data_IF_237043974724
#
_entry.id   IF_237043974724
#
_cell.length_a   1.000
_cell.length_b   1.000
_cell.length_c   1.000
_cell.angle_alpha   90.00
_cell.angle_beta   90.00
_cell.angle_gamma   90.00
#
_symmetry.space_group_name_H-M   'P 1'
#
loop_
_entity.id
_entity.type
_entity.pdbx_description
1 polymer ?
2 non-polymer ?
3 non-polymer ?
4 water ?
#
# COMPACT_ATOMS: atom_id res chain seq x y z
N UNK A 29 -9.23 -8.37 21.22
CA UNK A 29 -8.81 -8.92 19.92
C UNK A 29 -7.56 -9.83 20.07
N UNK A 30 -7.78 -11.13 20.23
CA UNK A 30 -6.69 -12.11 20.37
C UNK A 30 -5.91 -12.27 19.05
N UNK A 31 -4.66 -12.67 19.16
CA UNK A 31 -3.82 -12.72 17.93
C UNK A 31 -4.06 -14.02 17.18
N UNK A 32 -4.49 -13.93 15.92
CA UNK A 32 -4.85 -15.13 15.15
C UNK A 32 -3.61 -15.85 14.68
N UNK A 33 -3.65 -17.15 14.81
CA UNK A 33 -2.63 -17.98 14.16
C UNK A 33 -3.28 -19.21 13.55
N UNK A 34 -2.46 -19.94 12.79
CA UNK A 34 -2.90 -21.23 12.21
C UNK A 34 -3.37 -22.23 13.22
N UNK A 35 -3.07 -22.08 14.52
CA UNK A 35 -3.61 -23.07 15.54
C UNK A 35 -5.11 -22.93 15.64
N UNK A 36 -5.61 -21.69 15.37
CA UNK A 36 -7.04 -21.46 15.41
C UNK A 36 -7.55 -21.71 14.02
N UNK A 37 -8.38 -22.76 13.88
CA UNK A 37 -8.91 -23.10 12.60
C UNK A 37 -10.41 -22.85 12.51
N UNK A 38 -10.95 -22.09 13.47
CA UNK A 38 -12.37 -21.91 13.59
C UNK A 38 -12.79 -20.45 13.35
N UNK A 39 -12.08 -19.53 14.00
CA UNK A 39 -12.49 -18.10 13.97
C UNK A 39 -12.62 -17.62 12.50
N UNK A 40 -13.74 -16.97 12.17
CA UNK A 40 -13.90 -16.42 10.81
C UNK A 40 -12.99 -15.25 10.58
N UNK A 41 -12.21 -15.27 9.52
CA UNK A 41 -11.23 -14.20 9.29
C UNK A 41 -10.96 -14.05 7.79
N UNK A 42 -10.17 -13.03 7.45
CA UNK A 42 -9.64 -12.95 6.12
C UNK A 42 -8.19 -13.37 6.16
N UNK A 43 -7.78 -14.12 5.16
CA UNK A 43 -6.38 -14.54 5.01
C UNK A 43 -5.90 -14.07 3.66
N UNK A 44 -4.67 -13.56 3.60
CA UNK A 44 -4.11 -13.28 2.29
C UNK A 44 -2.81 -14.03 2.20
N UNK A 45 -2.63 -14.68 1.06
CA UNK A 45 -1.42 -15.44 0.81
C UNK A 45 -0.70 -14.72 -0.33
N UNK A 46 0.52 -14.29 -0.04
CA UNK A 46 1.32 -13.63 -1.07
C UNK A 46 2.09 -14.76 -1.73
N UNK A 47 1.63 -15.12 -2.91
CA UNK A 47 2.16 -16.29 -3.58
C UNK A 47 3.21 -15.92 -4.61
N UNK A 48 4.01 -16.92 -4.98
CA UNK A 48 5.14 -16.72 -5.89
C UNK A 48 5.94 -15.50 -5.46
N UNK A 49 6.07 -15.29 -4.16
CA UNK A 49 6.87 -14.19 -3.62
C UNK A 49 8.38 -14.35 -3.95
N UNK A 50 9.07 -13.27 -4.38
CA UNK A 50 10.42 -13.50 -4.83
C UNK A 50 11.32 -13.14 -3.69
N UNK A 51 11.58 -14.11 -2.81
CA UNK A 51 12.40 -13.94 -1.61
C UNK A 51 13.47 -15.04 -1.61
N UNK A 52 14.67 -14.70 -2.00
CA UNK A 52 15.70 -15.69 -2.21
C UNK A 52 16.97 -14.99 -1.84
N UNK A 53 17.85 -15.68 -1.11
CA UNK A 53 19.04 -15.06 -0.65
C UNK A 53 20.19 -15.52 -1.54
N UNK A 54 21.22 -14.71 -1.64
CA UNK A 54 22.42 -15.15 -2.30
C UNK A 54 23.59 -14.56 -1.55
N UNK A 55 24.68 -15.33 -1.46
CA UNK A 55 25.84 -14.82 -0.74
C UNK A 55 26.63 -13.85 -1.63
N UNK A 56 26.69 -12.58 -1.19
CA UNK A 56 27.60 -11.60 -1.75
C UNK A 56 28.93 -11.70 -0.99
N UNK A 66 25.43 -12.60 2.63
CA UNK A 66 24.04 -12.89 2.19
C UNK A 66 23.09 -11.68 2.08
N UNK A 67 22.52 -11.53 0.89
CA UNK A 67 21.53 -10.50 0.64
C UNK A 67 20.27 -11.06 0.02
N UNK A 68 19.19 -10.29 0.07
CA UNK A 68 17.96 -10.71 -0.56
C UNK A 68 18.08 -10.25 -2.02
N UNK A 69 18.04 -11.19 -2.94
CA UNK A 69 18.24 -10.88 -4.35
C UNK A 69 17.22 -9.86 -4.84
N UNK A 70 17.68 -8.79 -5.51
CA UNK A 70 16.72 -7.82 -6.05
C UNK A 70 17.18 -7.29 -7.39
N UNK A 71 16.24 -7.05 -8.29
CA UNK A 71 16.55 -6.59 -9.65
C UNK A 71 17.35 -5.29 -9.72
N UNK A 72 17.21 -4.38 -8.77
CA UNK A 72 18.01 -3.14 -8.80
C UNK A 72 19.46 -3.35 -8.46
N UNK A 73 19.72 -4.15 -7.44
CA UNK A 73 21.07 -4.21 -6.90
C UNK A 73 21.87 -5.31 -7.51
N UNK A 74 21.17 -6.32 -8.05
CA UNK A 74 21.86 -7.57 -8.39
C UNK A 74 21.69 -7.98 -9.83
N UNK A 75 21.46 -7.01 -10.71
CA UNK A 75 21.33 -7.28 -12.13
C UNK A 75 22.54 -8.05 -12.65
N UNK A 76 23.73 -7.61 -12.28
CA UNK A 76 24.97 -8.20 -12.79
C UNK A 76 24.99 -9.66 -12.38
N UNK A 77 24.81 -9.88 -11.08
CA UNK A 77 24.79 -11.21 -10.46
C UNK A 77 23.70 -12.12 -11.04
N UNK A 78 22.45 -11.67 -11.05
CA UNK A 78 21.35 -12.39 -11.67
C UNK A 78 21.64 -12.79 -13.11
N UNK A 79 22.26 -11.88 -13.85
CA UNK A 79 22.67 -12.12 -15.25
C UNK A 79 23.73 -13.22 -15.33
N UNK A 80 24.79 -13.08 -14.54
CA UNK A 80 25.86 -14.09 -14.50
C UNK A 80 25.35 -15.41 -13.89
N UNK A 81 24.25 -15.33 -13.15
CA UNK A 81 23.50 -16.50 -12.65
C UNK A 81 22.62 -17.10 -13.75
N UNK A 82 22.49 -16.40 -14.88
CA UNK A 82 21.58 -16.82 -15.95
C UNK A 82 20.10 -16.77 -15.58
N UNK A 83 19.76 -15.97 -14.57
CA UNK A 83 18.38 -15.81 -14.13
C UNK A 83 17.69 -14.72 -14.95
N UNK A 84 16.37 -14.71 -14.89
CA UNK A 84 15.58 -13.63 -15.49
C UNK A 84 15.63 -12.43 -14.53
N UNK A 85 16.28 -11.38 -15.03
CA UNK A 85 16.60 -10.18 -14.24
C UNK A 85 15.31 -9.61 -13.66
N UNK A 86 14.27 -9.67 -14.49
CA UNK A 86 12.97 -9.06 -14.21
C UNK A 86 12.19 -9.72 -13.05
N UNK A 87 12.56 -10.94 -12.66
CA UNK A 87 11.76 -11.68 -11.68
C UNK A 87 12.17 -11.47 -10.20
N UNK A 88 13.31 -10.85 -9.91
CA UNK A 88 13.75 -10.75 -8.55
C UNK A 88 13.13 -9.47 -7.97
N UNK A 89 11.90 -9.62 -7.46
CA UNK A 89 11.10 -8.42 -7.03
C UNK A 89 10.62 -8.53 -5.60
N UNK A 90 11.58 -8.64 -4.64
CA UNK A 90 11.10 -8.73 -3.25
C UNK A 90 10.39 -7.44 -2.79
N UNK A 91 10.55 -6.33 -3.52
CA UNK A 91 9.85 -5.05 -3.19
C UNK A 91 8.35 -5.25 -3.29
N UNK A 92 7.89 -6.15 -4.15
CA UNK A 92 6.44 -6.35 -4.20
C UNK A 92 5.93 -6.96 -2.90
N UNK A 93 6.62 -7.98 -2.40
CA UNK A 93 6.18 -8.58 -1.14
C UNK A 93 6.26 -7.55 -0.01
N UNK A 94 7.30 -6.75 0.01
CA UNK A 94 7.45 -5.72 1.03
C UNK A 94 6.27 -4.78 1.03
N UNK A 95 5.91 -4.29 -0.13
CA UNK A 95 4.81 -3.32 -0.20
C UNK A 95 3.48 -3.94 0.15
N UNK A 96 3.24 -5.19 -0.28
CA UNK A 96 2.02 -5.89 0.10
C UNK A 96 1.98 -6.08 1.58
N UNK A 97 3.11 -6.47 2.21
CA UNK A 97 3.06 -6.66 3.68
C UNK A 97 2.70 -5.36 4.38
N UNK A 98 3.24 -4.24 3.92
CA UNK A 98 2.93 -2.99 4.63
C UNK A 98 1.45 -2.68 4.47
N UNK A 99 0.97 -2.88 3.29
CA UNK A 99 -0.46 -2.61 2.99
C UNK A 99 -1.38 -3.45 3.86
N UNK A 100 -1.04 -4.72 3.98
CA UNK A 100 -1.88 -5.65 4.67
C UNK A 100 -1.79 -5.43 6.19
N UNK A 101 -0.57 -5.30 6.75
CA UNK A 101 -0.51 -5.29 8.21
C UNK A 101 -0.94 -3.93 8.78
N UNK A 102 -0.86 -2.90 7.97
CA UNK A 102 -1.36 -1.57 8.36
C UNK A 102 -2.87 -1.45 8.27
N UNK A 103 -3.56 -2.42 7.69
CA UNK A 103 -4.98 -2.22 7.39
C UNK A 103 -5.81 -2.31 8.68
N UNK A 104 -6.97 -1.62 8.72
CA UNK A 104 -7.89 -1.76 9.85
C UNK A 104 -8.25 -3.23 10.10
N UNK A 105 -8.40 -4.05 9.07
CA UNK A 105 -8.85 -5.43 9.30
C UNK A 105 -7.78 -6.16 10.10
N UNK A 106 -6.51 -5.83 9.84
CA UNK A 106 -5.42 -6.39 10.68
C UNK A 106 -5.52 -5.88 12.09
N UNK A 107 -5.68 -4.59 12.22
CA UNK A 107 -5.72 -3.99 13.55
C UNK A 107 -6.88 -4.51 14.37
N UNK A 108 -8.00 -4.82 13.68
CA UNK A 108 -9.17 -5.35 14.34
C UNK A 108 -9.02 -6.86 14.68
N UNK A 109 -7.90 -7.48 14.28
CA UNK A 109 -7.58 -8.84 14.68
C UNK A 109 -8.28 -9.83 13.76
N UNK A 110 -8.62 -9.44 12.53
CA UNK A 110 -9.36 -10.37 11.63
C UNK A 110 -8.65 -10.65 10.32
N UNK A 111 -7.34 -10.45 10.33
CA UNK A 111 -6.49 -10.79 9.16
C UNK A 111 -5.33 -11.66 9.49
N UNK A 112 -5.03 -12.61 8.61
CA UNK A 112 -3.71 -13.31 8.71
C UNK A 112 -3.07 -13.19 7.36
N UNK A 113 -1.74 -13.14 7.31
CA UNK A 113 -1.06 -13.18 6.06
C UNK A 113 -0.08 -14.38 6.08
N UNK A 114 0.01 -15.05 4.95
CA UNK A 114 1.09 -16.05 4.76
C UNK A 114 1.84 -15.61 3.53
N UNK A 115 3.08 -16.06 3.42
CA UNK A 115 3.88 -15.84 2.19
C UNK A 115 4.28 -17.19 1.69
N UNK A 116 4.02 -17.42 0.40
CA UNK A 116 4.56 -18.61 -0.24
C UNK A 116 5.64 -18.15 -1.25
N UNK A 117 6.91 -18.47 -1.02
CA UNK A 117 7.90 -17.93 -1.96
C UNK A 117 7.95 -18.74 -3.26
N UNK A 118 8.54 -18.16 -4.28
CA UNK A 118 8.64 -18.91 -5.52
C UNK A 118 9.56 -20.17 -5.39
N UNK A 119 10.39 -20.24 -4.37
CA UNK A 119 11.25 -21.44 -4.14
C UNK A 119 10.57 -22.48 -3.24
N UNK A 120 9.33 -22.22 -2.89
CA UNK A 120 8.41 -23.18 -2.19
C UNK A 120 8.50 -23.08 -0.65
N UNK A 121 9.02 -21.97 -0.13
CA UNK A 121 9.05 -21.79 1.34
C UNK A 121 7.68 -21.22 1.73
N UNK A 122 7.14 -21.67 2.87
CA UNK A 122 5.83 -21.11 3.32
C UNK A 122 6.06 -20.45 4.70
N UNK A 123 5.60 -19.21 4.86
CA UNK A 123 5.90 -18.43 6.04
C UNK A 123 4.59 -17.93 6.62
N UNK A 124 4.42 -18.12 7.93
CA UNK A 124 3.29 -17.58 8.62
C UNK A 124 3.75 -16.27 9.28
N UNK A 125 3.00 -15.21 9.02
CA UNK A 125 3.32 -13.87 9.53
C UNK A 125 2.47 -13.59 10.74
N UNK A 126 3.06 -13.29 11.88
CA UNK A 126 2.21 -13.00 13.05
C UNK A 126 1.59 -11.60 12.81
N UNK A 127 0.28 -11.45 13.03
CA UNK A 127 -0.43 -10.18 12.80
C UNK A 127 0.21 -8.98 13.47
N UNK A 128 0.88 -9.22 14.60
CA UNK A 128 1.43 -8.07 15.35
C UNK A 128 2.86 -7.69 14.92
N UNK A 129 3.44 -8.41 13.95
CA UNK A 129 4.80 -8.07 13.55
C UNK A 129 4.93 -6.65 12.98
N UNK A 130 5.99 -5.91 13.39
CA UNK A 130 6.25 -4.62 12.71
C UNK A 130 7.18 -4.87 11.51
N UNK A 131 6.62 -4.91 10.30
CA UNK A 131 7.45 -5.04 9.12
C UNK A 131 8.25 -3.71 8.93
N UNK A 132 9.59 -3.79 8.74
CA UNK A 132 10.35 -2.59 8.52
C UNK A 132 9.76 -1.76 7.38
N UNK A 133 9.65 -0.44 7.58
CA UNK A 133 9.01 0.44 6.58
C UNK A 133 9.92 0.61 5.35
N UNK A 134 11.23 0.46 5.54
CA UNK A 134 12.10 0.72 4.38
C UNK A 134 12.58 -0.61 3.80
N UNK A 135 12.68 -0.63 2.49
CA UNK A 135 13.11 -1.86 1.84
C UNK A 135 14.43 -2.41 2.37
N UNK A 136 15.41 -1.58 2.69
CA UNK A 136 16.68 -2.14 3.13
C UNK A 136 16.57 -2.95 4.43
N UNK A 137 15.81 -2.46 5.40
CA UNK A 137 15.73 -3.14 6.66
C UNK A 137 14.87 -4.41 6.50
N UNK A 138 13.82 -4.31 5.68
CA UNK A 138 13.01 -5.47 5.32
C UNK A 138 13.90 -6.57 4.77
N UNK A 139 14.81 -6.21 3.86
CA UNK A 139 15.66 -7.20 3.23
C UNK A 139 16.48 -7.91 4.30
N UNK A 140 17.01 -7.17 5.26
CA UNK A 140 17.83 -7.79 6.31
C UNK A 140 16.99 -8.76 7.11
N UNK A 141 15.76 -8.38 7.39
CA UNK A 141 14.91 -9.23 8.20
C UNK A 141 14.59 -10.55 7.47
N UNK A 142 14.33 -10.47 6.16
CA UNK A 142 14.02 -11.68 5.38
C UNK A 142 15.21 -12.62 5.27
N UNK A 143 16.41 -12.09 5.13
CA UNK A 143 17.60 -12.94 5.13
C UNK A 143 17.69 -13.74 6.43
N UNK A 144 17.46 -13.08 7.56
CA UNK A 144 17.55 -13.75 8.87
C UNK A 144 16.47 -14.81 8.96
N UNK A 145 15.25 -14.47 8.53
CA UNK A 145 14.16 -15.46 8.53
C UNK A 145 14.50 -16.68 7.68
N UNK A 146 14.97 -16.45 6.47
CA UNK A 146 15.19 -17.60 5.53
C UNK A 146 16.32 -18.49 6.04
N UNK A 147 17.31 -17.89 6.69
CA UNK A 147 18.35 -18.70 7.29
C UNK A 147 18.02 -19.42 8.57
N UNK A 148 17.43 -18.70 9.53
CA UNK A 148 17.10 -19.23 10.84
C UNK A 148 15.75 -19.97 10.92
N UNK A 149 14.87 -19.71 9.94
CA UNK A 149 13.55 -20.31 9.88
C UNK A 149 12.50 -19.67 10.78
N UNK A 150 12.90 -18.69 11.60
CA UNK A 150 11.90 -17.91 12.34
C UNK A 150 12.54 -16.66 12.88
N UNK A 151 11.70 -15.71 13.33
CA UNK A 151 12.19 -14.46 13.92
C UNK A 151 11.34 -14.29 15.19
N UNK A 152 11.97 -14.00 16.32
CA UNK A 152 11.23 -13.72 17.56
C UNK A 152 11.50 -12.29 17.97
N UNK A 153 10.83 -11.77 19.00
CA UNK A 153 11.31 -10.50 19.59
C UNK A 153 12.39 -10.64 20.65
N UNK A 154 12.99 -9.50 20.99
CA UNK A 154 13.73 -9.40 22.23
C UNK A 154 12.63 -9.47 23.27
N UNK A 155 12.93 -10.15 24.34
CA UNK A 155 11.99 -10.23 25.47
C UNK A 155 10.91 -11.27 25.36
N UNK A 156 10.66 -11.82 24.16
CA UNK A 156 9.60 -12.81 24.02
C UNK A 156 10.00 -13.97 23.12
N UNK A 157 9.67 -15.18 23.54
CA UNK A 157 9.76 -16.38 22.72
C UNK A 157 8.80 -16.48 21.52
N UNK A 158 7.83 -15.58 21.43
CA UNK A 158 6.80 -15.65 20.40
C UNK A 158 7.43 -15.47 19.04
N UNK A 159 7.09 -16.31 18.08
CA UNK A 159 7.63 -16.16 16.72
C UNK A 159 6.84 -15.09 16.01
N UNK A 160 7.50 -14.10 15.48
CA UNK A 160 6.74 -13.14 14.74
C UNK A 160 6.69 -13.48 13.24
N UNK A 161 7.68 -14.26 12.79
CA UNK A 161 7.62 -14.80 11.43
C UNK A 161 8.11 -16.25 11.60
N UNK A 162 7.55 -17.21 10.88
CA UNK A 162 8.01 -18.59 11.05
C UNK A 162 7.83 -19.35 9.76
N UNK A 163 8.85 -20.12 9.37
CA UNK A 163 8.67 -21.06 8.22
C UNK A 163 7.91 -22.26 8.70
N UNK A 164 6.90 -22.64 7.93
CA UNK A 164 6.03 -23.76 8.32
C UNK A 164 5.91 -24.70 7.17
N UNK A 165 5.36 -25.89 7.43
CA UNK A 165 5.31 -26.90 6.39
C UNK A 165 4.22 -26.76 5.37
N UNK A 166 4.58 -26.93 4.09
CA UNK A 166 3.59 -27.02 3.03
C UNK A 166 2.77 -28.28 3.30
N UNK A 167 1.51 -28.28 2.85
CA UNK A 167 0.89 -27.19 2.07
C UNK A 167 0.12 -26.20 2.94
N UNK A 168 -0.13 -25.02 2.39
CA UNK A 168 -0.85 -24.01 3.09
C UNK A 168 -2.22 -24.48 3.59
N UNK A 169 -2.84 -25.43 2.87
CA UNK A 169 -4.17 -25.90 3.17
C UNK A 169 -4.21 -26.65 4.46
N UNK A 170 -3.05 -27.14 4.90
CA UNK A 170 -3.02 -27.73 6.25
C UNK A 170 -3.19 -26.73 7.39
N UNK A 171 -3.00 -25.43 7.12
CA UNK A 171 -2.92 -24.39 8.19
C UNK A 171 -4.13 -23.51 8.22
N UNK A 172 -4.86 -23.51 7.10
CA UNK A 172 -6.03 -22.60 6.96
C UNK A 172 -7.21 -23.07 7.77
N UNK A 173 -8.17 -22.17 8.01
CA UNK A 173 -9.27 -22.62 8.76
C UNK A 173 -9.98 -23.80 8.02
N UNK A 174 -10.73 -24.60 8.83
CA UNK A 174 -11.44 -25.76 8.29
C UNK A 174 -12.49 -25.39 7.23
N UNK A 175 -13.24 -24.33 7.51
CA UNK A 175 -14.22 -23.77 6.61
C UNK A 175 -13.62 -22.50 6.08
N UNK A 176 -13.11 -22.57 4.84
CA UNK A 176 -12.38 -21.39 4.28
C UNK A 176 -12.61 -21.34 2.75
N UNK A 177 -13.30 -20.32 2.24
CA UNK A 177 -13.42 -20.17 0.77
C UNK A 177 -12.04 -19.70 0.31
N UNK A 178 -11.48 -20.33 -0.72
CA UNK A 178 -10.13 -19.98 -1.19
C UNK A 178 -10.23 -19.41 -2.59
N UNK A 179 -9.68 -18.21 -2.78
CA UNK A 179 -9.81 -17.57 -4.11
C UNK A 179 -8.47 -17.05 -4.59
N UNK A 180 -8.23 -17.11 -5.90
CA UNK A 180 -7.09 -16.45 -6.48
C UNK A 180 -7.66 -15.17 -7.12
N UNK A 181 -6.95 -14.08 -6.92
CA UNK A 181 -7.27 -12.85 -7.64
C UNK A 181 -6.60 -12.88 -8.99
N UNK A 182 -7.38 -12.60 -10.04
CA UNK A 182 -6.86 -12.64 -11.39
C UNK A 182 -7.59 -11.65 -12.26
N UNK A 183 -6.81 -10.90 -13.03
CA UNK A 183 -7.35 -10.00 -14.05
C UNK A 183 -8.22 -10.73 -15.04
N UNK A 184 -7.91 -12.00 -15.26
CA UNK A 184 -8.62 -12.76 -16.26
C UNK A 184 -9.93 -13.41 -15.81
N UNK A 185 -10.27 -13.21 -14.56
CA UNK A 185 -11.46 -13.82 -14.04
C UNK A 185 -12.62 -12.81 -13.92
N UNK A 186 -13.84 -13.30 -13.73
CA UNK A 186 -14.98 -12.39 -13.72
C UNK A 186 -14.88 -11.42 -12.54
N UNK A 187 -15.29 -10.19 -12.76
CA UNK A 187 -15.02 -9.17 -11.73
C UNK A 187 -16.14 -9.26 -10.68
N UNK A 188 -15.78 -9.13 -9.42
CA UNK A 188 -16.75 -9.10 -8.32
C UNK A 188 -16.70 -7.76 -7.57
N UNK A 189 -17.76 -7.45 -6.83
CA UNK A 189 -17.68 -6.40 -5.81
C UNK A 189 -17.33 -7.17 -4.52
N UNK A 190 -16.24 -6.79 -3.89
CA UNK A 190 -15.75 -7.57 -2.72
C UNK A 190 -16.81 -7.66 -1.63
N UNK A 191 -17.47 -6.53 -1.31
CA UNK A 191 -18.53 -6.56 -0.26
C UNK A 191 -19.56 -7.65 -0.48
N UNK A 192 -20.00 -7.77 -1.73
CA UNK A 192 -21.04 -8.71 -2.13
C UNK A 192 -20.51 -10.11 -1.98
N UNK A 193 -19.27 -10.30 -2.46
CA UNK A 193 -18.67 -11.65 -2.42
C UNK A 193 -18.54 -12.13 -0.97
N UNK A 194 -18.13 -11.21 -0.10
CA UNK A 194 -17.90 -11.50 1.33
C UNK A 194 -19.23 -11.78 1.98
N UNK A 195 -20.25 -11.01 1.61
CA UNK A 195 -21.56 -11.21 2.23
C UNK A 195 -22.15 -12.53 1.90
N UNK A 196 -21.69 -13.14 0.80
CA UNK A 196 -22.18 -14.46 0.43
C UNK A 196 -21.51 -15.62 1.20
N UNK A 197 -20.45 -15.33 1.94
CA UNK A 197 -19.78 -16.40 2.75
C UNK A 197 -20.73 -16.90 3.82
N UNK A 198 -20.54 -18.15 4.24
CA UNK A 198 -21.32 -18.70 5.29
C UNK A 198 -20.88 -18.02 6.58
N UNK A 199 -21.74 -18.05 7.59
CA UNK A 199 -21.40 -17.38 8.84
C UNK A 199 -20.11 -17.86 9.54
N UNK A 200 -19.67 -19.07 9.22
CA UNK A 200 -18.54 -19.64 9.97
C UNK A 200 -17.39 -19.85 9.00
N UNK A 201 -17.53 -19.27 7.80
CA UNK A 201 -16.59 -19.48 6.68
C UNK A 201 -15.61 -18.32 6.49
N UNK A 202 -14.31 -18.59 6.64
CA UNK A 202 -13.29 -17.60 6.40
C UNK A 202 -13.09 -17.38 4.88
N UNK A 203 -12.25 -16.40 4.54
CA UNK A 203 -11.92 -16.17 3.11
C UNK A 203 -10.44 -16.03 2.96
N UNK A 204 -9.86 -16.86 2.11
CA UNK A 204 -8.39 -16.82 1.86
C UNK A 204 -8.19 -16.39 0.43
N UNK A 205 -7.45 -15.28 0.24
CA UNK A 205 -7.19 -14.73 -1.06
C UNK A 205 -5.69 -14.96 -1.39
N UNK A 206 -5.45 -15.61 -2.53
CA UNK A 206 -4.08 -15.76 -3.04
C UNK A 206 -3.84 -14.67 -4.04
N UNK A 207 -2.79 -13.89 -3.81
CA UNK A 207 -2.42 -12.80 -4.67
C UNK A 207 -1.01 -13.04 -5.18
N UNK A 208 -0.77 -12.93 -6.47
CA UNK A 208 0.58 -13.10 -7.02
C UNK A 208 1.47 -11.96 -6.67
N UNK A 209 2.48 -12.22 -5.82
CA UNK A 209 3.43 -11.18 -5.44
C UNK A 209 4.63 -11.07 -6.44
N UNK A 210 4.29 -10.80 -7.70
CA UNK A 210 5.23 -10.92 -8.83
C UNK A 210 4.90 -9.85 -9.81
N UNK A 211 5.88 -9.51 -10.67
CA UNK A 211 5.67 -8.49 -11.68
C UNK A 211 4.88 -9.03 -12.88
N UNK A 212 4.96 -10.33 -13.11
CA UNK A 212 4.33 -10.95 -14.29
C UNK A 212 4.29 -12.48 -14.17
N UNK A 213 3.32 -13.09 -14.82
CA UNK A 213 3.21 -14.53 -14.73
C UNK A 213 1.74 -14.88 -14.72
N UNK A 214 1.44 -16.16 -14.98
CA UNK A 214 0.07 -16.64 -15.04
C UNK A 214 -0.47 -16.69 -13.64
N UNK A 215 -1.77 -16.53 -13.48
CA UNK A 215 -2.31 -16.55 -12.14
C UNK A 215 -2.70 -17.99 -11.75
N UNK A 216 -1.82 -18.95 -12.04
CA UNK A 216 -2.15 -20.39 -11.83
C UNK A 216 -1.44 -20.94 -10.61
N UNK A 217 -0.87 -20.05 -9.77
CA UNK A 217 0.03 -20.40 -8.66
C UNK A 217 -0.71 -21.08 -7.53
N UNK A 218 -2.05 -20.96 -7.47
CA UNK A 218 -2.77 -21.67 -6.43
C UNK A 218 -3.89 -22.54 -6.93
N UNK A 219 -3.78 -23.02 -8.19
CA UNK A 219 -4.87 -23.71 -8.84
C UNK A 219 -5.18 -25.03 -8.17
N UNK A 220 -4.23 -25.56 -7.42
CA UNK A 220 -4.48 -26.80 -6.73
C UNK A 220 -5.19 -26.60 -5.34
N UNK A 221 -5.36 -25.36 -4.91
CA UNK A 221 -5.91 -25.05 -3.54
C UNK A 221 -7.21 -24.33 -3.70
N UNK A 222 -7.37 -23.57 -4.78
CA UNK A 222 -8.44 -22.55 -4.72
C UNK A 222 -9.77 -23.10 -5.19
N UNK A 223 -10.84 -22.50 -4.64
CA UNK A 223 -12.20 -22.75 -5.08
C UNK A 223 -12.60 -21.91 -6.29
N UNK A 224 -12.07 -20.70 -6.44
CA UNK A 224 -12.59 -19.80 -7.45
C UNK A 224 -11.50 -18.80 -7.82
N UNK A 225 -11.58 -18.25 -9.02
CA UNK A 225 -10.70 -17.08 -9.35
C UNK A 225 -11.62 -15.91 -9.55
N UNK A 226 -11.24 -14.72 -9.12
CA UNK A 226 -12.12 -13.52 -9.23
C UNK A 226 -11.26 -12.33 -9.57
N UNK A 227 -11.82 -11.35 -10.30
CA UNK A 227 -11.07 -10.11 -10.59
C UNK A 227 -11.69 -9.02 -9.72
N UNK A 228 -10.92 -7.98 -9.46
CA UNK A 228 -11.40 -6.89 -8.60
C UNK A 228 -11.63 -5.62 -9.36
N UNK A 229 -11.22 -5.60 -10.64
CA UNK A 229 -11.28 -4.36 -11.43
C UNK A 229 -11.24 -4.68 -12.88
N UNK A 230 -11.77 -3.79 -13.71
CA UNK A 230 -11.54 -3.87 -15.15
C UNK A 230 -10.18 -3.39 -15.58
N UNK A 231 -9.41 -2.88 -14.64
CA UNK A 231 -8.06 -2.56 -14.92
C UNK A 231 -7.14 -3.59 -14.28
N UNK A 232 -5.94 -3.79 -14.86
CA UNK A 232 -4.98 -4.68 -14.17
C UNK A 232 -4.45 -3.91 -12.98
N UNK A 233 -4.24 -4.60 -11.83
CA UNK A 233 -3.86 -3.90 -10.62
C UNK A 233 -2.53 -4.42 -10.17
N UNK A 234 -1.79 -3.61 -9.43
CA UNK A 234 -0.66 -4.15 -8.71
C UNK A 234 -1.10 -5.09 -7.59
N UNK A 235 -0.21 -5.98 -7.15
CA UNK A 235 -0.57 -6.87 -6.05
C UNK A 235 -0.95 -6.04 -4.84
N UNK A 236 -0.24 -4.95 -4.58
CA UNK A 236 -0.55 -4.18 -3.34
C UNK A 236 -1.94 -3.54 -3.39
N UNK A 237 -2.32 -3.01 -4.55
CA UNK A 237 -3.63 -2.43 -4.74
C UNK A 237 -4.66 -3.47 -4.68
N UNK A 238 -4.40 -4.65 -5.27
CA UNK A 238 -5.41 -5.76 -5.16
C UNK A 238 -5.59 -6.08 -3.64
N UNK A 239 -4.49 -6.14 -2.89
CA UNK A 239 -4.56 -6.34 -1.42
C UNK A 239 -5.39 -5.25 -0.73
N UNK A 240 -5.11 -3.99 -1.03
CA UNK A 240 -5.84 -2.87 -0.38
C UNK A 240 -7.32 -2.94 -0.71
N UNK A 241 -7.65 -3.20 -1.98
CA UNK A 241 -9.03 -3.24 -2.44
C UNK A 241 -9.79 -4.36 -1.75
N UNK A 242 -9.15 -5.53 -1.65
CA UNK A 242 -9.80 -6.63 -0.94
C UNK A 242 -9.98 -6.31 0.53
N UNK A 243 -8.93 -5.83 1.20
CA UNK A 243 -9.08 -5.42 2.59
C UNK A 243 -10.15 -4.40 2.84
N UNK A 244 -10.21 -3.35 2.02
CA UNK A 244 -11.24 -2.31 2.18
C UNK A 244 -12.67 -2.90 2.07
N UNK A 245 -12.86 -3.81 1.12
CA UNK A 245 -14.15 -4.43 0.87
C UNK A 245 -14.55 -5.32 2.03
N UNK A 246 -13.60 -6.06 2.56
CA UNK A 246 -13.85 -6.90 3.72
C UNK A 246 -14.12 -6.04 4.95
N UNK A 247 -13.34 -4.98 5.17
CA UNK A 247 -13.62 -4.03 6.24
C UNK A 247 -15.05 -3.49 6.19
N UNK A 248 -15.44 -3.12 4.97
CA UNK A 248 -16.78 -2.57 4.80
C UNK A 248 -17.83 -3.63 5.10
N UNK A 249 -17.65 -4.83 4.58
CA UNK A 249 -18.66 -5.89 4.75
C UNK A 249 -18.76 -6.30 6.19
N UNK A 250 -17.66 -6.23 6.93
CA UNK A 250 -17.61 -6.66 8.34
C UNK A 250 -17.69 -5.53 9.35
N UNK A 251 -17.98 -4.34 8.88
CA UNK A 251 -18.17 -3.15 9.72
C UNK A 251 -16.95 -2.91 10.59
N UNK A 252 -15.79 -3.06 9.96
CA UNK A 252 -14.54 -2.71 10.60
C UNK A 252 -14.20 -1.32 10.05
N UNK A 253 -14.25 -0.32 10.89
CA UNK A 253 -13.70 1.01 10.48
C UNK A 253 -12.39 1.33 11.22
N UNK B 29 -10.35 8.40 -20.70
CA UNK B 29 -10.40 9.65 -19.93
C UNK B 29 -9.28 10.65 -20.30
N UNK B 30 -9.65 11.93 -20.52
CA UNK B 30 -8.70 13.03 -20.77
C UNK B 30 -8.04 13.43 -19.46
N UNK B 31 -6.75 13.71 -19.49
CA UNK B 31 -5.91 13.74 -18.27
C UNK B 31 -6.21 14.96 -17.39
N UNK B 32 -6.53 14.74 -16.13
CA UNK B 32 -6.92 15.89 -15.30
C UNK B 32 -5.69 16.72 -14.89
N UNK B 33 -5.81 18.04 -15.02
CA UNK B 33 -4.78 18.94 -14.49
C UNK B 33 -5.50 20.12 -13.81
N UNK B 34 -4.74 20.93 -13.08
CA UNK B 34 -5.33 22.03 -12.38
C UNK B 34 -5.92 23.08 -13.31
N UNK B 35 -5.67 22.99 -14.62
CA UNK B 35 -6.20 23.97 -15.59
C UNK B 35 -7.70 23.81 -15.72
N UNK B 36 -8.16 22.57 -15.57
CA UNK B 36 -9.55 22.23 -15.62
C UNK B 36 -10.14 22.50 -14.23
N UNK B 37 -10.96 23.54 -14.18
CA UNK B 37 -11.52 24.02 -12.93
C UNK B 37 -12.88 23.40 -12.59
N UNK B 38 -13.37 22.60 -13.51
CA UNK B 38 -14.79 22.19 -13.50
C UNK B 38 -15.03 20.71 -13.22
N UNK B 39 -14.30 19.83 -13.90
CA UNK B 39 -14.58 18.39 -13.76
C UNK B 39 -14.56 17.90 -12.30
N UNK B 40 -15.60 17.19 -11.90
CA UNK B 40 -15.64 16.60 -10.60
C UNK B 40 -14.58 15.50 -10.46
N UNK B 41 -13.71 15.64 -9.46
CA UNK B 41 -12.65 14.66 -9.21
C UNK B 41 -12.34 14.55 -7.70
N UNK B 42 -11.56 13.53 -7.36
CA UNK B 42 -10.89 13.49 -6.09
C UNK B 42 -9.47 14.01 -6.24
N UNK B 43 -9.03 14.82 -5.25
CA UNK B 43 -7.68 15.32 -5.22
C UNK B 43 -7.13 14.83 -3.88
N UNK B 44 -5.89 14.30 -3.87
CA UNK B 44 -5.22 13.99 -2.64
C UNK B 44 -3.97 14.85 -2.54
N UNK B 45 -3.81 15.52 -1.40
CA UNK B 45 -2.58 16.27 -1.19
C UNK B 45 -1.73 15.58 -0.09
N UNK B 46 -0.53 15.13 -0.50
CA UNK B 46 0.45 14.51 0.42
C UNK B 46 1.19 15.68 1.09
N UNK B 47 0.74 16.00 2.28
CA UNK B 47 1.22 17.11 3.07
C UNK B 47 2.44 16.80 3.94
N UNK B 48 3.32 17.80 4.09
CA UNK B 48 4.54 17.67 4.92
C UNK B 48 5.38 16.48 4.44
N UNK B 49 5.40 16.29 3.12
CA UNK B 49 6.11 15.16 2.56
C UNK B 49 7.61 15.35 2.63
N UNK B 50 8.33 14.31 3.05
CA UNK B 50 9.78 14.47 3.13
C UNK B 50 10.38 14.16 1.78
N UNK B 51 10.69 15.19 0.99
CA UNK B 51 11.40 15.04 -0.28
C UNK B 51 12.43 16.11 -0.39
N UNK B 52 13.69 15.75 -0.10
CA UNK B 52 14.80 16.70 -0.16
C UNK B 52 16.06 16.01 -0.71
N UNK B 53 16.71 16.67 -1.66
CA UNK B 53 17.96 16.18 -2.23
C UNK B 53 19.19 16.67 -1.46
N UNK B 54 20.22 15.81 -1.40
CA UNK B 54 21.61 16.20 -1.15
C UNK B 54 22.52 15.33 -2.02
N UNK B 67 21.12 12.32 -4.32
CA UNK B 67 20.27 11.45 -3.50
C UNK B 67 19.14 12.15 -2.70
N UNK B 68 18.12 11.37 -2.36
CA UNK B 68 17.02 11.82 -1.50
C UNK B 68 17.39 11.56 -0.03
N UNK B 69 17.35 12.61 0.78
CA UNK B 69 17.69 12.44 2.18
C UNK B 69 16.76 11.45 2.82
N UNK B 70 17.31 10.44 3.50
CA UNK B 70 16.49 9.52 4.28
C UNK B 70 17.17 9.06 5.57
N UNK B 71 16.35 8.69 6.55
CA UNK B 71 16.80 8.33 7.87
C UNK B 71 17.71 7.11 7.86
N UNK B 72 17.48 6.16 6.97
CA UNK B 72 18.29 4.94 6.92
C UNK B 72 19.71 5.22 6.53
N UNK B 73 19.88 6.08 5.53
CA UNK B 73 21.19 6.27 4.93
C UNK B 73 21.94 7.48 5.47
N UNK B 74 21.21 8.51 5.85
CA UNK B 74 21.84 9.79 6.12
C UNK B 74 21.73 10.24 7.57
N UNK B 75 21.73 9.29 8.50
CA UNK B 75 21.71 9.68 9.92
C UNK B 75 22.81 10.66 10.34
N UNK B 76 24.05 10.39 9.94
CA UNK B 76 25.21 11.23 10.32
C UNK B 76 25.09 12.66 9.82
N UNK B 77 24.82 12.78 8.51
CA UNK B 77 24.52 14.07 7.88
C UNK B 77 23.33 14.80 8.56
N UNK B 78 22.18 14.12 8.70
CA UNK B 78 21.00 14.75 9.33
C UNK B 78 21.31 15.43 10.69
N UNK B 79 22.16 14.75 11.53
CA UNK B 79 22.51 15.22 12.89
C UNK B 79 23.52 16.42 12.79
N UNK B 80 24.51 16.27 11.88
CA UNK B 80 25.25 17.54 11.43
C UNK B 80 24.24 18.65 10.80
N UNK B 81 23.08 18.19 10.21
CA UNK B 81 22.23 19.25 9.67
C UNK B 81 21.23 19.73 10.71
N UNK B 82 21.36 19.15 11.91
CA UNK B 82 20.50 19.58 13.14
C UNK B 82 19.09 19.30 12.78
N UNK B 83 18.89 18.08 12.30
CA UNK B 83 17.57 17.64 11.91
C UNK B 83 17.21 16.49 12.79
N UNK B 84 15.89 16.35 12.97
CA UNK B 84 15.36 15.20 13.61
C UNK B 84 15.56 14.11 12.57
N UNK B 85 16.44 13.14 12.82
CA UNK B 85 16.75 12.13 11.81
C UNK B 85 15.49 11.35 11.46
N UNK B 86 14.60 11.26 12.44
CA UNK B 86 13.39 10.45 12.27
C UNK B 86 12.36 11.13 11.35
N UNK B 87 12.59 12.39 10.97
CA UNK B 87 11.71 13.10 10.00
C UNK B 87 11.97 12.80 8.52
N UNK B 88 13.16 12.29 8.21
CA UNK B 88 13.54 12.06 6.81
C UNK B 88 12.97 10.74 6.31
N UNK B 89 11.69 10.78 5.95
CA UNK B 89 11.00 9.55 5.62
C UNK B 89 10.35 9.66 4.23
N UNK B 90 11.17 9.77 3.16
CA UNK B 90 10.57 9.83 1.80
C UNK B 90 9.94 8.51 1.38
N UNK B 91 10.24 7.43 2.11
CA UNK B 91 9.56 6.12 1.92
C UNK B 91 8.03 6.26 2.02
N UNK B 92 7.57 7.11 2.93
CA UNK B 92 6.14 7.29 3.12
C UNK B 92 5.55 7.90 1.83
N UNK B 93 6.24 8.89 1.28
CA UNK B 93 5.75 9.59 0.10
C UNK B 93 5.73 8.58 -1.06
N UNK B 94 6.81 7.83 -1.17
CA UNK B 94 6.94 6.77 -2.17
C UNK B 94 5.74 5.83 -2.12
N UNK B 95 5.49 5.27 -0.95
CA UNK B 95 4.41 4.30 -0.83
C UNK B 95 3.04 4.92 -1.09
N UNK B 96 2.81 6.16 -0.64
CA UNK B 96 1.52 6.79 -0.94
C UNK B 96 1.33 6.99 -2.45
N UNK B 97 2.38 7.38 -3.11
CA UNK B 97 2.26 7.60 -4.55
C UNK B 97 1.96 6.31 -5.32
N UNK B 98 2.57 5.21 -4.91
CA UNK B 98 2.29 3.91 -5.52
C UNK B 98 0.80 3.57 -5.31
N UNK B 99 0.33 3.73 -4.07
CA UNK B 99 -1.07 3.46 -3.68
C UNK B 99 -2.02 4.32 -4.49
N UNK B 100 -1.75 5.63 -4.58
CA UNK B 100 -2.67 6.50 -5.32
C UNK B 100 -2.70 6.25 -6.83
N UNK B 101 -1.54 6.20 -7.45
CA UNK B 101 -1.51 6.17 -8.89
C UNK B 101 -1.87 4.80 -9.47
N UNK B 102 -1.76 3.77 -8.63
CA UNK B 102 -2.10 2.40 -9.01
C UNK B 102 -3.61 2.18 -8.87
N UNK B 103 -4.33 3.10 -8.19
CA UNK B 103 -5.71 2.85 -7.81
C UNK B 103 -6.64 2.97 -9.03
N UNK B 104 -7.71 2.18 -9.05
CA UNK B 104 -8.70 2.29 -10.10
C UNK B 104 -9.21 3.71 -10.31
N UNK B 105 -9.41 4.47 -9.23
CA UNK B 105 -9.83 5.86 -9.42
C UNK B 105 -8.85 6.68 -10.29
N UNK B 106 -7.55 6.40 -10.18
CA UNK B 106 -6.62 7.07 -11.04
C UNK B 106 -6.77 6.60 -12.49
N UNK B 107 -6.85 5.28 -12.65
CA UNK B 107 -6.96 4.68 -13.97
C UNK B 107 -8.24 5.10 -14.67
N UNK B 108 -9.32 5.32 -13.90
CA UNK B 108 -10.58 5.92 -14.46
C UNK B 108 -10.54 7.43 -14.78
N UNK B 109 -9.42 8.07 -14.43
CA UNK B 109 -9.17 9.46 -14.70
C UNK B 109 -9.87 10.40 -13.73
N UNK B 110 -10.13 9.96 -12.50
CA UNK B 110 -10.91 10.83 -11.58
C UNK B 110 -10.10 11.23 -10.34
N UNK B 111 -8.78 11.18 -10.44
CA UNK B 111 -7.85 11.45 -9.31
C UNK B 111 -6.79 12.43 -9.77
N UNK B 112 -6.50 13.42 -8.92
CA UNK B 112 -5.25 14.17 -9.02
C UNK B 112 -4.51 14.09 -7.71
N UNK B 113 -3.17 14.06 -7.80
CA UNK B 113 -2.33 14.11 -6.62
C UNK B 113 -1.41 15.34 -6.64
N UNK B 114 -1.25 15.99 -5.48
CA UNK B 114 -0.24 17.03 -5.30
C UNK B 114 0.60 16.66 -4.11
N UNK B 115 1.83 17.13 -4.11
CA UNK B 115 2.70 16.87 -2.95
C UNK B 115 3.12 18.23 -2.42
N UNK B 116 2.93 18.45 -1.12
CA UNK B 116 3.44 19.64 -0.43
C UNK B 116 4.57 19.15 0.44
N UNK B 117 5.82 19.47 0.09
CA UNK B 117 6.92 18.93 0.85
C UNK B 117 7.11 19.73 2.13
N UNK B 118 7.79 19.13 3.09
CA UNK B 118 8.12 19.80 4.33
C UNK B 118 8.97 21.08 4.13
N UNK B 119 9.59 21.27 2.95
CA UNK B 119 10.32 22.55 2.68
C UNK B 119 9.48 23.54 1.92
N UNK B 120 8.20 23.23 1.77
CA UNK B 120 7.24 24.17 1.17
C UNK B 120 7.21 24.17 -0.34
N UNK B 121 7.64 23.07 -0.93
CA UNK B 121 7.61 22.97 -2.39
C UNK B 121 6.28 22.32 -2.73
N UNK B 122 5.61 22.84 -3.77
CA UNK B 122 4.34 22.25 -4.22
C UNK B 122 4.56 21.62 -5.59
N UNK B 123 4.12 20.37 -5.73
CA UNK B 123 4.34 19.59 -6.92
C UNK B 123 2.99 19.08 -7.43
N UNK B 124 2.67 19.33 -8.69
CA UNK B 124 1.51 18.71 -9.31
C UNK B 124 1.94 17.44 -9.98
N UNK B 125 1.29 16.33 -9.60
CA UNK B 125 1.60 15.03 -10.21
C UNK B 125 0.71 14.73 -11.39
N UNK B 126 1.29 14.44 -12.54
CA UNK B 126 0.44 14.10 -13.67
C UNK B 126 -0.15 12.69 -13.49
N UNK B 127 -1.50 12.55 -13.64
CA UNK B 127 -2.13 11.28 -13.39
C UNK B 127 -1.48 10.11 -14.16
N UNK B 128 -0.76 10.38 -15.25
CA UNK B 128 -0.21 9.27 -16.07
C UNK B 128 1.27 8.92 -15.76
N UNK B 129 1.89 9.59 -14.80
CA UNK B 129 3.27 9.28 -14.44
C UNK B 129 3.39 7.84 -13.91
N UNK B 130 4.46 7.17 -14.29
CA UNK B 130 4.73 5.86 -13.75
C UNK B 130 5.71 6.03 -12.58
N UNK B 131 5.21 5.89 -11.36
CA UNK B 131 6.09 5.98 -10.19
C UNK B 131 7.00 4.74 -10.11
N UNK B 132 8.34 4.93 -10.02
CA UNK B 132 9.15 3.70 -9.92
C UNK B 132 8.78 2.84 -8.74
N UNK B 133 8.78 1.52 -8.94
CA UNK B 133 8.25 0.62 -7.89
C UNK B 133 9.20 0.51 -6.71
N UNK B 134 10.50 0.61 -6.97
CA UNK B 134 11.46 0.48 -5.87
C UNK B 134 11.89 1.83 -5.37
N UNK B 135 12.25 1.88 -4.08
CA UNK B 135 12.62 3.14 -3.47
C UNK B 135 13.88 3.75 -4.10
N UNK B 136 14.86 2.90 -4.39
CA UNK B 136 16.09 3.36 -5.06
C UNK B 136 15.80 4.09 -6.39
N UNK B 137 14.91 3.53 -7.22
CA UNK B 137 14.56 4.18 -8.51
C UNK B 137 13.63 5.40 -8.34
N UNK B 138 12.77 5.33 -7.33
CA UNK B 138 11.98 6.50 -6.93
C UNK B 138 12.91 7.68 -6.59
N UNK B 139 13.94 7.43 -5.77
CA UNK B 139 14.90 8.50 -5.42
C UNK B 139 15.50 9.16 -6.65
N UNK B 140 15.96 8.33 -7.60
CA UNK B 140 16.48 8.83 -8.89
C UNK B 140 15.52 9.75 -9.64
N UNK B 141 14.23 9.45 -9.61
CA UNK B 141 13.28 10.31 -10.32
C UNK B 141 13.07 11.62 -9.58
N UNK B 142 12.92 11.57 -8.25
CA UNK B 142 12.63 12.78 -7.46
C UNK B 142 13.78 13.75 -7.55
N UNK B 143 15.00 13.22 -7.48
CA UNK B 143 16.19 14.05 -7.60
C UNK B 143 16.10 14.90 -8.86
N UNK B 144 15.85 14.26 -10.00
CA UNK B 144 15.68 15.03 -11.24
C UNK B 144 14.62 16.11 -11.10
N UNK B 145 13.43 15.74 -10.61
CA UNK B 145 12.33 16.69 -10.50
C UNK B 145 12.71 17.91 -9.68
N UNK B 146 13.31 17.67 -8.53
CA UNK B 146 13.59 18.77 -7.61
C UNK B 146 14.57 19.78 -8.22
N UNK B 147 15.55 19.25 -8.95
CA UNK B 147 16.59 20.10 -9.54
C UNK B 147 16.11 20.85 -10.77
N UNK B 148 15.59 20.13 -11.75
CA UNK B 148 15.16 20.76 -13.01
C UNK B 148 13.81 21.47 -12.89
N UNK B 149 13.06 21.14 -11.81
CA UNK B 149 11.72 21.71 -11.49
C UNK B 149 10.55 21.14 -12.28
N UNK B 150 10.83 20.17 -13.14
CA UNK B 150 9.84 19.57 -14.03
C UNK B 150 10.38 18.30 -14.68
N UNK B 151 9.51 17.31 -14.84
CA UNK B 151 9.83 16.09 -15.56
C UNK B 151 8.80 15.92 -16.66
N UNK B 152 9.24 15.43 -17.82
CA UNK B 152 8.39 15.36 -19.01
C UNK B 152 8.63 14.08 -19.79
N UNK B 153 7.70 13.74 -20.69
CA UNK B 153 7.92 12.66 -21.68
C UNK B 153 7.01 12.79 -22.90
N UNK B 159 4.55 17.20 -19.26
CA UNK B 159 5.03 17.46 -17.91
C UNK B 159 4.46 16.46 -16.93
N UNK B 160 5.21 15.39 -16.65
CA UNK B 160 4.74 14.30 -15.77
C UNK B 160 4.77 14.68 -14.29
N UNK B 161 5.67 15.58 -13.93
CA UNK B 161 5.83 16.09 -12.57
C UNK B 161 6.24 17.56 -12.64
N UNK B 162 5.67 18.42 -11.80
CA UNK B 162 5.81 19.86 -12.06
C UNK B 162 5.71 20.65 -10.77
N UNK B 163 6.74 21.44 -10.49
CA UNK B 163 6.70 22.35 -9.37
C UNK B 163 5.83 23.53 -9.73
N UNK B 164 4.93 23.84 -8.82
CA UNK B 164 3.91 24.88 -9.05
C UNK B 164 3.89 25.85 -7.86
N UNK B 165 3.25 27.02 -8.05
CA UNK B 165 3.24 28.10 -7.02
C UNK B 165 2.23 27.82 -5.89
N UNK B 166 2.68 27.91 -4.62
CA UNK B 166 1.76 27.86 -3.46
C UNK B 166 0.82 29.05 -3.42
N UNK B 167 -0.35 28.93 -2.74
CA UNK B 167 -0.87 27.75 -2.07
C UNK B 167 -1.64 26.80 -3.01
N UNK B 168 -1.86 25.57 -2.53
CA UNK B 168 -2.57 24.57 -3.29
C UNK B 168 -4.03 25.00 -3.65
N UNK B 169 -4.66 25.79 -2.79
CA UNK B 169 -6.03 26.24 -3.03
C UNK B 169 -6.23 27.13 -4.26
N UNK B 170 -5.16 27.70 -4.78
CA UNK B 170 -5.32 28.43 -6.00
C UNK B 170 -5.34 27.58 -7.27
N UNK B 171 -5.10 26.27 -7.09
CA UNK B 171 -5.08 25.30 -8.18
C UNK B 171 -6.31 24.36 -8.20
N UNK B 172 -7.08 24.38 -7.12
CA UNK B 172 -8.15 23.36 -6.92
C UNK B 172 -9.37 23.72 -7.77
N UNK B 173 -10.27 22.75 -8.01
CA UNK B 173 -11.46 23.10 -8.77
C UNK B 173 -12.28 24.18 -8.05
N UNK B 174 -13.01 24.96 -8.84
CA UNK B 174 -13.84 26.04 -8.35
C UNK B 174 -14.71 25.59 -7.18
N UNK B 175 -15.38 24.46 -7.35
CA UNK B 175 -16.22 23.90 -6.30
C UNK B 175 -15.49 22.69 -5.77
N UNK B 176 -14.99 22.82 -4.56
CA UNK B 176 -14.15 21.75 -4.02
C UNK B 176 -14.25 21.75 -2.50
N UNK B 177 -14.69 20.64 -1.93
CA UNK B 177 -14.66 20.47 -0.47
C UNK B 177 -13.23 20.16 -0.08
N UNK B 178 -12.79 20.71 1.05
CA UNK B 178 -11.43 20.40 1.50
C UNK B 178 -11.48 19.74 2.88
N UNK B 179 -10.85 18.57 3.00
CA UNK B 179 -10.90 17.84 4.25
C UNK B 179 -9.51 17.41 4.67
N UNK B 180 -9.25 17.40 5.96
CA UNK B 180 -8.02 16.79 6.48
C UNK B 180 -8.43 15.50 7.09
N UNK B 181 -7.69 14.46 6.69
CA UNK B 181 -7.78 13.12 7.26
C UNK B 181 -7.01 13.14 8.54
N UNK B 182 -7.65 12.71 9.61
CA UNK B 182 -6.95 12.65 10.87
C UNK B 182 -7.66 11.78 11.87
N UNK B 183 -6.86 10.94 12.53
CA UNK B 183 -7.31 10.04 13.59
C UNK B 183 -8.10 10.79 14.69
N UNK B 184 -7.96 12.12 14.73
CA UNK B 184 -8.44 12.87 15.89
C UNK B 184 -9.85 13.42 15.66
N UNK B 185 -10.38 13.22 14.45
CA UNK B 185 -11.70 13.70 14.03
C UNK B 185 -12.75 12.57 13.96
N UNK B 186 -14.06 12.90 13.91
CA UNK B 186 -15.12 11.85 13.88
C UNK B 186 -15.05 10.87 12.68
N UNK B 187 -15.44 9.59 12.88
CA UNK B 187 -15.14 8.49 11.91
C UNK B 187 -16.24 8.20 10.86
N UNK B 188 -15.93 8.50 9.60
CA UNK B 188 -16.90 8.48 8.50
C UNK B 188 -16.74 7.20 7.70
N UNK B 189 -17.77 6.87 6.92
CA UNK B 189 -17.68 5.83 5.93
C UNK B 189 -17.44 6.64 4.64
N UNK B 190 -16.31 6.43 4.01
CA UNK B 190 -15.92 7.28 2.90
C UNK B 190 -16.98 7.28 1.81
N UNK B 191 -17.49 6.09 1.44
CA UNK B 191 -18.54 6.06 0.42
C UNK B 191 -19.68 7.05 0.74
N UNK B 192 -20.15 7.07 2.01
CA UNK B 192 -21.29 7.91 2.37
C UNK B 192 -20.94 9.39 2.34
N UNK B 193 -19.77 9.70 2.87
CA UNK B 193 -19.27 11.07 2.90
C UNK B 193 -19.13 11.58 1.48
N UNK B 194 -18.62 10.73 0.58
CA UNK B 194 -18.43 11.16 -0.81
C UNK B 194 -19.79 11.39 -1.52
N UNK B 195 -20.76 10.52 -1.25
CA UNK B 195 -22.09 10.64 -1.91
C UNK B 195 -22.80 11.94 -1.53
N UNK B 196 -22.34 12.56 -0.47
CA UNK B 196 -22.93 13.81 -0.03
C UNK B 196 -22.40 15.03 -0.79
N UNK B 197 -21.29 14.87 -1.52
CA UNK B 197 -20.81 15.98 -2.39
C UNK B 197 -21.88 16.38 -3.40
N UNK B 198 -21.95 17.67 -3.77
CA UNK B 198 -22.83 18.06 -4.85
C UNK B 198 -22.35 17.46 -6.16
N UNK B 199 -23.24 17.43 -7.16
CA UNK B 199 -22.92 16.84 -8.47
C UNK B 199 -21.77 17.55 -9.16
N UNK B 200 -21.53 18.81 -8.83
CA UNK B 200 -20.50 19.55 -9.51
C UNK B 200 -19.25 19.75 -8.61
N UNK B 201 -19.22 19.09 -7.46
CA UNK B 201 -18.26 19.42 -6.39
C UNK B 201 -17.16 18.37 -6.20
N UNK B 202 -15.92 18.78 -6.39
CA UNK B 202 -14.78 17.90 -6.14
C UNK B 202 -14.50 17.81 -4.65
N UNK B 203 -13.61 16.89 -4.31
CA UNK B 203 -13.14 16.79 -2.95
C UNK B 203 -11.63 16.75 -2.96
N UNK B 204 -11.03 17.52 -2.06
CA UNK B 204 -9.58 17.51 -1.87
C UNK B 204 -9.27 17.04 -0.47
N UNK B 205 -8.46 15.99 -0.37
CA UNK B 205 -8.13 15.37 0.89
C UNK B 205 -6.69 15.68 1.23
N UNK B 206 -6.42 16.17 2.44
CA UNK B 206 -5.05 16.42 2.83
C UNK B 206 -4.61 15.26 3.71
N UNK B 207 -3.52 14.61 3.33
CA UNK B 207 -2.99 13.46 4.12
C UNK B 207 -1.58 13.77 4.56
N UNK B 208 -1.32 13.68 5.87
CA UNK B 208 0.04 13.92 6.38
C UNK B 208 0.94 12.79 5.90
N UNK B 209 1.91 13.15 5.10
CA UNK B 209 2.90 12.17 4.66
C UNK B 209 4.14 12.22 5.61
N UNK B 210 4.00 12.80 6.81
CA UNK B 210 5.10 12.93 7.80
C UNK B 210 5.18 11.74 8.74
N UNK B 211 6.33 11.58 9.38
CA UNK B 211 6.55 10.41 10.22
C UNK B 211 5.61 10.41 11.44
N UNK B 212 5.60 11.54 12.16
CA UNK B 212 4.61 11.82 13.17
C UNK B 212 4.39 13.32 13.23
N UNK B 213 3.29 13.71 13.86
CA UNK B 213 3.00 15.12 14.09
C UNK B 213 1.50 15.39 14.11
N UNK B 214 1.16 16.57 14.60
CA UNK B 214 -0.24 17.01 14.61
C UNK B 214 -0.79 17.10 13.18
N UNK B 215 -2.09 16.89 13.04
CA UNK B 215 -2.70 16.95 11.71
C UNK B 215 -3.22 18.35 11.38
N UNK B 216 -2.46 19.34 11.84
CA UNK B 216 -2.75 20.77 11.65
C UNK B 216 -2.11 21.39 10.39
N UNK B 217 -1.44 20.56 9.60
CA UNK B 217 -0.80 20.96 8.34
C UNK B 217 -1.74 21.54 7.28
N UNK B 218 -3.05 21.38 7.48
CA UNK B 218 -4.02 21.90 6.52
C UNK B 218 -5.11 22.79 7.15
N UNK B 219 -4.99 23.02 8.47
CA UNK B 219 -6.01 23.71 9.26
C UNK B 219 -6.56 24.99 8.70
N UNK B 220 -5.72 25.77 8.06
CA UNK B 220 -6.20 27.04 7.56
C UNK B 220 -6.79 26.88 6.17
N UNK B 221 -6.65 25.70 5.57
CA UNK B 221 -7.23 25.46 4.25
C UNK B 221 -8.56 24.70 4.27
N UNK B 222 -8.76 23.82 5.25
CA UNK B 222 -9.86 22.84 5.21
C UNK B 222 -11.24 23.25 5.74
N UNK B 223 -12.27 22.61 5.17
CA UNK B 223 -13.66 22.77 5.57
C UNK B 223 -14.05 21.93 6.77
N UNK B 224 -13.32 20.84 6.98
CA UNK B 224 -13.75 19.79 7.89
C UNK B 224 -12.55 18.87 8.13
N UNK B 225 -12.54 18.24 9.30
CA UNK B 225 -11.59 17.15 9.57
C UNK B 225 -12.42 15.88 9.82
N UNK B 226 -11.99 14.75 9.27
CA UNK B 226 -12.76 13.54 9.43
C UNK B 226 -11.76 12.42 9.75
N UNK B 227 -12.23 11.38 10.45
CA UNK B 227 -11.38 10.17 10.69
C UNK B 227 -11.85 9.11 9.77
N UNK B 228 -10.96 8.19 9.40
CA UNK B 228 -11.30 7.10 8.55
C UNK B 228 -11.33 5.83 9.32
N UNK B 229 -10.86 5.83 10.56
CA UNK B 229 -10.75 4.57 11.28
C UNK B 229 -10.66 4.83 12.74
N UNK B 230 -11.10 3.85 13.53
CA UNK B 230 -10.90 3.82 14.95
C UNK B 230 -9.49 3.39 15.31
N UNK B 231 -8.71 3.03 14.29
CA UNK B 231 -7.33 2.56 14.49
C UNK B 231 -6.42 3.56 13.86
N UNK B 232 -5.21 3.74 14.39
CA UNK B 232 -4.36 4.72 13.74
C UNK B 232 -3.94 4.13 12.39
N UNK B 233 -3.83 4.99 11.39
CA UNK B 233 -3.51 4.51 10.05
C UNK B 233 -2.21 5.09 9.54
N UNK B 234 -1.50 4.32 8.72
CA UNK B 234 -0.42 4.86 7.91
C UNK B 234 -1.02 5.78 6.84
N UNK B 235 -0.19 6.68 6.33
CA UNK B 235 -0.63 7.58 5.29
C UNK B 235 -1.12 6.81 4.06
N UNK B 236 -0.38 5.74 3.66
CA UNK B 236 -0.74 5.04 2.43
C UNK B 236 -2.12 4.35 2.63
N UNK B 237 -2.38 3.81 3.82
CA UNK B 237 -3.70 3.23 4.11
C UNK B 237 -4.84 4.25 4.12
N UNK B 238 -4.57 5.44 4.68
CA UNK B 238 -5.54 6.54 4.60
C UNK B 238 -5.85 6.81 3.13
N UNK B 239 -4.81 6.91 2.28
CA UNK B 239 -5.00 7.13 0.85
C UNK B 239 -5.89 6.06 0.25
N UNK B 240 -5.62 4.76 0.51
CA UNK B 240 -6.37 3.68 -0.19
C UNK B 240 -7.80 3.71 0.27
N UNK B 241 -7.99 4.01 1.55
CA UNK B 241 -9.34 4.04 2.06
C UNK B 241 -10.15 5.11 1.38
N UNK B 242 -9.55 6.26 1.14
CA UNK B 242 -10.24 7.28 0.40
C UNK B 242 -10.46 6.88 -1.04
N UNK B 243 -9.44 6.35 -1.69
CA UNK B 243 -9.59 5.95 -3.10
C UNK B 243 -10.66 4.88 -3.26
N UNK B 244 -10.59 3.87 -2.41
CA UNK B 244 -11.50 2.78 -2.55
C UNK B 244 -12.96 3.19 -2.25
N UNK B 245 -13.15 4.06 -1.24
CA UNK B 245 -14.52 4.53 -0.91
C UNK B 245 -15.05 5.39 -2.06
N UNK B 246 -14.20 6.23 -2.62
CA UNK B 246 -14.66 7.02 -3.78
C UNK B 246 -14.94 6.13 -5.00
N UNK B 247 -14.15 5.07 -5.17
CA UNK B 247 -14.41 4.13 -6.30
C UNK B 247 -15.80 3.53 -6.14
N UNK B 248 -16.12 3.09 -4.93
CA UNK B 248 -17.44 2.54 -4.61
C UNK B 248 -18.55 3.58 -4.78
N UNK B 249 -18.29 4.79 -4.33
CA UNK B 249 -19.31 5.85 -4.48
C UNK B 249 -19.52 6.27 -5.94
N UNK B 250 -18.47 6.20 -6.75
CA UNK B 250 -18.55 6.66 -8.14
C UNK B 250 -18.63 5.54 -9.14
N UNK B 251 -18.92 4.35 -8.67
CA UNK B 251 -19.12 3.18 -9.56
C UNK B 251 -17.91 3.00 -10.48
N UNK B 252 -16.72 3.13 -9.90
CA UNK B 252 -15.47 2.80 -10.59
C UNK B 252 -15.07 1.43 -10.17
N UNK B 253 -14.92 0.55 -11.14
CA UNK B 253 -14.51 -0.80 -10.81
C UNK B 253 -13.23 -1.15 -11.54
X LIG C 1 -0.81 -11.90 -13.70
X LIG C 1 -0.39 -10.48 -13.42
X LIG C 1 0.79 -10.50 -12.41
X LIG C 1 1.21 -9.14 -11.85
X LIG C 1 -0.13 -8.33 -11.01
X LIG C 1 -0.09 -9.76 -14.72
X LIG C 1 -0.30 -8.54 -14.88
X LIG C 1 0.32 -10.36 -15.70
X LIG C 1 0.06 -9.12 -9.40
X LIG C 1 -1.20 -9.76 -8.78
X LIG C 1 -2.31 -8.85 -8.58
X LIG C 1 -1.76 -10.83 -9.73
X LIG C 1 -1.05 -12.06 -9.62
X LIG C 1 -3.16 -11.01 -9.21
X LIG C 1 -3.12 -11.92 -8.07
X LIG C 1 -3.53 -9.58 -8.84
X LIG C 1 -4.29 -8.79 -9.89
X LIG C 1 -3.82 -7.96 -10.89
X LIG C 1 -4.88 -7.35 -11.59
X LIG C 1 -5.99 -7.77 -10.99
X LIG C 1 -7.43 -7.50 -11.16
X LIG C 1 -7.87 -6.62 -12.08
X LIG C 1 -8.30 -8.13 -10.32
X LIG C 1 -7.85 -8.94 -9.37
X LIG C 1 -6.55 -9.22 -9.13
X LIG C 1 -5.60 -8.69 -9.89
X LIG D 1 -4.72 -7.57 17.99
X LIG D 1 -3.68 -7.92 18.89
X LIG D 1 -4.27 -7.67 16.54
X LIG D 1 -3.79 -8.98 16.31
X LIG D 1 -3.18 -6.64 16.27
X LIG D 1 -2.73 -6.74 14.94
X LIG E 1 -1.08 12.31 12.95
X LIG E 1 -0.28 11.07 12.77
X LIG E 1 0.60 11.18 11.52
X LIG E 1 1.16 9.84 11.03
X LIG E 1 -0.04 8.89 10.13
X LIG E 1 0.55 10.80 14.03
X LIG E 1 0.50 9.69 14.58
X LIG E 1 1.29 11.65 14.52
X LIG E 1 -0.02 9.76 8.61
X LIG E 1 -1.34 10.36 8.14
X LIG E 1 -2.35 9.37 7.82
X LIG E 1 -1.99 11.28 9.13
X LIG E 1 -1.35 12.57 9.13
X LIG E 1 -3.40 11.34 8.60
X LIG E 1 -3.49 12.36 7.58
X LIG E 1 -3.63 9.93 8.04
X LIG E 1 -4.30 9.10 9.06
X LIG E 1 -3.69 8.34 9.99
X LIG E 1 -4.60 7.72 10.80
X LIG E 1 -5.82 8.12 10.40
X LIG E 1 -7.22 7.84 10.82
X LIG E 1 -7.50 6.98 11.85
X LIG E 1 -8.20 8.44 10.12
X LIG E 1 -7.95 9.27 9.10
X LIG E 1 -6.70 9.58 8.68
X LIG E 1 -5.62 9.03 9.26
#
# INVERSE_FOLDING_TARGET
GMVEDSRVRDALKGGDQKALPASLVPQAPPVLTSKDKITKRMIVVLAMASLETHKISSNGPGGDKYVLLNCDDHQGLLKKMGRDISEARPDITHQCLLTLLDSPINKAGKLQVYIQTSRGILIEVNPTVRIPRTFKRFSGLMVQLLHKLSIRSVNSEEKLLKVIKNPITDHLPTKCRKVTLSFDAPVIRVQDYIEKLDDDESICVFVGAMARGKDNFADEYVDEKVGLSNYPLSASVACSKFCHGAEDAWNIL
GMVEDSRVRDALKGGDQKALPASLVPQAPPVLTSKDKITKRMIVVLAMASLETHKISSNGPGGDKYVLLNCDDHQGLLKKMGRDISEARPDITHQCLLTLLDSPINKAGKLQVYIQTSRGILIEVNPTVRIPRTFKRFSGLMVQLLHKLSIRSVNSEEKLLKVIKNPITDHLPTKCRKVTLSFDAPVIRVQDYIEKLDDDESICVFVGAMARGKDNFADEYVDEKVGLSNYPLSASVACSKFCHGAEDAWNIL
SAH N CA CB CG SD C O OXT C5' C4' O4' C3' O3' C2' O2' C1' N9 C8 N7 C5 C6 N6 N1 C2 N3 C4
GOL C1 O1 C2 O2 C3 O3
SAH N CA CB CG SD C O OXT C5' C4' O4' C3' O3' C2' O2' C1' N9 C8 N7 C5 C6 N6 N1 C2 N3 C4
#
